data_IF_657676457484
#
_entry.id   IF_657676457484
#
_cell.length_a   1.000
_cell.length_b   1.000
_cell.length_c   1.000
_cell.angle_alpha   90.00
_cell.angle_beta   90.00
_cell.angle_gamma   90.00
#
_symmetry.space_group_name_H-M   'P 1'
#
loop_
_entity.id
_entity.type
_entity.pdbx_description
1 polymer ?
#
# COMPACT_ATOMS: atom_id res chain seq x y z
N UNK A 1 -36.14 11.74 11.03
CA UNK A 1 -34.56 10.85 10.96
C UNK A 1 -33.88 11.04 9.68
N UNK A 2 -32.73 12.17 10.61
CA UNK A 2 -31.66 12.81 8.82
C UNK A 2 -30.92 11.45 9.58
N UNK A 3 -30.46 10.71 8.72
CA UNK A 3 -29.87 10.01 8.31
C UNK A 3 -28.49 11.09 7.06
N UNK A 4 -27.38 12.36 7.99
CA UNK A 4 -26.42 12.71 7.64
C UNK A 4 -25.18 11.89 7.55
N UNK A 5 -25.05 11.17 6.63
CA UNK A 5 -23.60 10.72 6.03
C UNK A 5 -23.03 11.59 5.76
N UNK A 6 -21.92 12.06 6.29
CA UNK A 6 -21.25 13.25 6.10
C UNK A 6 -20.74 12.68 4.71
N UNK A 7 -20.14 13.73 3.70
CA UNK A 7 -19.42 13.57 2.34
C UNK A 7 -18.03 14.24 2.60
N UNK A 8 -17.18 12.95 2.74
CA UNK A 8 -15.33 12.78 3.35
C UNK A 8 -15.51 13.04 2.15
N UNK A 9 -15.46 14.23 1.26
CA UNK A 9 -15.01 14.71 -0.11
C UNK A 9 -14.10 15.93 0.05
N UNK A 10 -13.16 16.15 1.45
CA UNK A 10 -12.28 16.92 2.20
C UNK A 10 -10.92 16.41 1.03
N UNK A 11 -10.18 16.86 0.75
CA UNK A 11 -9.07 17.30 0.15
C UNK A 11 -8.19 16.84 1.65
N UNK A 12 -8.28 15.71 1.79
CA UNK A 12 -6.90 15.76 3.33
C UNK A 12 -5.83 15.11 2.35
N UNK A 13 -4.73 15.59 2.16
CA UNK A 13 -3.37 15.13 1.75
C UNK A 13 -3.08 14.49 2.99
N UNK A 14 -3.71 13.10 3.21
CA UNK A 14 -3.35 12.63 4.03
C UNK A 14 -1.83 11.67 3.63
N UNK A 15 -0.44 12.40 3.87
CA UNK A 15 0.75 11.99 3.48
C UNK A 15 0.83 10.76 4.01
N UNK A 16 0.01 9.53 3.41
CA UNK A 16 0.44 7.93 3.60
C UNK A 16 1.78 7.97 3.06
N UNK A 17 3.35 7.52 4.08
CA UNK A 17 4.11 6.96 3.43
C UNK A 17 3.92 5.87 2.36
N UNK A 18 4.17 5.94 1.04
CA UNK A 18 3.75 4.90 0.24
C UNK A 18 5.24 4.14 0.52
N UNK A 19 5.13 3.09 0.33
CA UNK A 19 5.97 1.87 0.32
C UNK A 19 6.87 1.64 -0.88
N UNK A 20 8.00 2.02 -1.06
CA UNK A 20 8.69 1.89 -2.56
C UNK A 20 10.07 0.31 -2.40
N UNK A 21 9.40 -0.25 -2.40
CA UNK A 21 10.91 -1.29 -2.71
C UNK A 21 11.30 -1.71 -3.93
N UNK A 22 12.44 -0.97 -3.92
CA UNK A 22 13.29 -1.12 -5.07
C UNK A 22 14.71 -2.66 -4.57
N UNK A 23 14.42 -3.43 -5.68
CA UNK A 23 15.21 -4.68 -5.77
C UNK A 23 15.70 -5.37 -7.23
N UNK A 24 17.08 -5.44 -7.40
CA UNK A 24 17.22 -6.11 -8.25
C UNK A 24 17.06 -7.26 -8.88
N UNK A 25 17.15 -8.49 -7.55
CA UNK A 25 16.52 -9.33 -7.82
C UNK A 25 15.39 -10.11 -8.03
N UNK A 26 15.20 -11.37 -9.10
CA UNK A 26 13.95 -11.37 -9.40
C UNK A 26 13.32 -12.44 -8.42
N UNK A 27 14.40 -12.96 -7.95
CA UNK A 27 13.42 -14.00 -6.86
C UNK A 27 12.67 -13.03 -5.08
N UNK A 28 13.57 -12.28 -4.95
CA UNK A 28 12.82 -11.71 -4.07
C UNK A 28 11.44 -10.32 -4.48
N UNK A 29 11.92 -10.49 -5.72
CA UNK A 29 10.55 -9.32 -6.54
C UNK A 29 9.42 -10.59 -6.18
N UNK A 30 9.43 -11.71 -7.01
CA UNK A 30 8.25 -13.16 -6.82
C UNK A 30 7.69 -13.28 -5.53
N UNK A 31 8.45 -13.07 -4.25
CA UNK A 31 8.49 -13.48 -2.96
C UNK A 31 7.86 -12.49 -3.00
N UNK A 32 8.16 -11.10 -3.02
CA UNK A 32 7.26 -10.14 -2.42
C UNK A 32 6.02 -10.08 -2.88
N UNK A 33 5.94 -9.95 -4.02
CA UNK A 33 4.42 -10.12 -5.05
C UNK A 33 3.33 -10.90 -4.32
N UNK A 34 4.54 -11.94 -3.99
CA UNK A 34 2.97 -13.51 -3.74
C UNK A 34 2.81 -12.81 -2.70
N UNK A 35 4.00 -12.46 -1.55
CA UNK A 35 3.68 -12.07 -0.35
C UNK A 35 2.59 -10.69 -0.26
N UNK A 36 2.53 -9.91 -0.63
CA UNK A 36 1.76 -9.06 -1.14
C UNK A 36 0.29 -9.13 -1.41
N UNK A 37 0.23 -10.07 -2.51
CA UNK A 37 -0.98 -10.72 -3.32
C UNK A 37 -1.82 -11.66 -1.88
N UNK A 38 -0.98 -11.68 -0.81
CA UNK A 38 -1.60 -13.31 0.09
C UNK A 38 -2.29 -12.02 0.90
N UNK A 39 -1.72 -11.09 1.51
CA UNK A 39 -2.14 -9.54 2.46
C UNK A 39 -3.31 -9.19 1.72
N UNK A 40 -3.23 -9.45 1.12
CA UNK A 40 -4.25 -8.34 0.26
C UNK A 40 -4.10 -7.22 -0.16
N UNK A 41 -2.51 -6.89 -0.07
CA UNK A 41 -2.09 -5.66 -0.53
C UNK A 41 -2.62 -5.04 -1.51
N UNK A 42 -2.85 -3.58 -1.86
CA UNK A 42 -2.72 -2.97 -3.20
C UNK A 42 -1.17 -2.47 -3.77
N UNK A 43 -0.63 -3.48 -4.77
CA UNK A 43 0.71 -3.07 -4.68
C UNK A 43 0.71 -2.57 -6.67
N UNK A 44 2.06 -2.17 -7.12
CA UNK A 44 1.54 -1.87 -8.49
C UNK A 44 3.12 -1.64 -8.82
N UNK A 45 3.66 -2.61 -9.87
CA UNK A 45 5.31 -2.01 -10.11
C UNK A 45 5.03 -0.86 -10.91
N UNK A 46 6.00 0.00 -10.67
CA UNK A 46 6.26 1.27 -11.21
C UNK A 46 7.46 0.77 -12.67
N UNK A 47 8.02 0.31 -12.40
CA UNK A 47 9.33 -0.20 -12.87
C UNK A 47 9.20 -1.74 -13.00
N UNK A 48 10.13 -2.51 -13.55
CA UNK A 48 10.42 -4.14 -13.66
C UNK A 48 11.43 -3.95 -11.90
N UNK A 49 12.13 -3.27 -11.85
CA UNK A 49 12.89 -3.50 -10.44
C UNK A 49 12.27 -2.40 -9.70
N UNK A 50 11.08 -1.71 -9.94
CA UNK A 50 10.23 -1.12 -8.75
C UNK A 50 8.79 -1.32 -8.59
N UNK A 51 8.62 -1.67 -7.07
CA UNK A 51 7.52 -2.15 -6.15
C UNK A 51 6.85 -0.98 -5.89
N UNK A 52 5.70 -0.28 -5.99
CA UNK A 52 4.86 0.94 -4.93
C UNK A 52 3.64 0.34 -4.45
N UNK A 53 3.56 0.41 -3.02
CA UNK A 53 2.41 0.37 -2.04
C UNK A 53 1.75 1.95 -2.41
N UNK A 54 1.05 2.39 -3.05
CA UNK A 54 0.44 3.91 -2.45
C UNK A 54 -0.82 4.30 -2.14
N UNK A 55 -2.08 2.34 -2.12
CA UNK A 55 -3.09 3.23 -1.80
C UNK A 55 -3.16 2.97 -0.59
N UNK A 56 -4.10 3.96 0.45
CA UNK A 56 -4.39 3.92 1.36
C UNK A 56 -4.51 2.13 2.13
N UNK A 57 -5.42 1.36 1.62
CA UNK A 57 -5.75 0.43 2.31
C UNK A 57 -4.28 -0.90 2.03
N UNK A 58 -3.81 -0.51 0.89
CA UNK A 58 -2.72 -1.64 0.87
C UNK A 58 -1.41 -0.86 2.20
N UNK A 59 -1.51 0.22 2.13
CA UNK A 59 -1.01 1.07 3.62
C UNK A 59 -1.14 0.75 4.73
N UNK A 60 -2.20 -0.05 5.16
CA UNK A 60 -2.64 0.03 6.37
C UNK A 60 -2.72 -1.97 6.26
N UNK A 61 -2.53 -2.07 5.29
CA UNK A 61 -2.90 -3.69 5.16
C UNK A 61 -1.12 -3.97 5.66
N UNK A 62 -0.31 -3.21 4.90
CA UNK A 62 1.05 -3.18 5.44
C UNK A 62 1.71 -2.95 7.00
N UNK A 63 1.15 -1.75 7.19
CA UNK A 63 1.31 -1.12 8.88
C UNK A 63 0.73 -2.17 9.88
N UNK A 64 0.03 -2.90 9.42
CA UNK A 64 -0.80 -3.87 9.99
C UNK A 64 0.16 -5.33 10.43
N UNK A 65 0.94 -5.87 9.21
CA UNK A 65 1.25 -7.23 9.49
C UNK A 65 3.19 -6.79 9.08
N UNK A 66 3.90 -5.44 8.65
CA UNK A 66 5.04 -4.99 9.19
C UNK A 66 5.33 -4.36 10.51
N UNK A 67 3.98 -3.42 10.67
CA UNK A 67 4.50 -2.49 11.94
C UNK A 67 4.44 -1.45 11.32
N UNK A 68 3.73 -0.25 11.67
CA UNK A 68 3.47 1.28 11.31
C UNK A 68 5.15 2.02 11.13
N UNK A 69 5.26 2.21 9.99
CA UNK A 69 6.74 2.83 9.38
C UNK A 69 6.63 4.48 9.92
N UNK A 70 7.42 4.36 11.49
CA UNK A 70 7.44 5.78 11.80
C UNK A 70 8.09 7.07 11.12
#
# INVERSE_FOLDING_TARGET
MPHDKPDDRKHKSYLYPHYEFVDESRHIRCMRQYALGLIGADWKMCRPDKLSVARRQGVAVLDQHVGPKG
#
